data_IF_338788628746
#
_entry.id   IF_338788628746
#
_cell.length_a   1.000
_cell.length_b   1.000
_cell.length_c   1.000
_cell.angle_alpha   90.00
_cell.angle_beta   90.00
_cell.angle_gamma   90.00
#
_symmetry.space_group_name_H-M   'P 1'
#
loop_
_entity.id
_entity.type
_entity.pdbx_description
1 polymer ?
#
# COMPACT_ATOMS: atom_id res chain seq x y z
N UNK A 1 -28.11 -1.36 -43.45
CA UNK A 1 -27.67 -1.44 -41.84
C UNK A 1 -26.56 -1.20 -41.71
N UNK A 2 -25.62 -0.03 -41.54
CA UNK A 2 -23.96 0.34 -41.86
C UNK A 2 -23.71 -0.23 -40.37
N UNK A 3 -23.14 -1.32 -40.85
CA UNK A 3 -22.20 -1.60 -39.46
C UNK A 3 -21.19 -1.40 -38.99
N UNK A 4 -20.83 -0.46 -37.79
CA UNK A 4 -19.54 -0.04 -37.22
C UNK A 4 -18.35 -0.64 -37.52
N UNK A 5 -16.82 -0.39 -37.95
CA UNK A 5 -15.96 -0.30 -37.27
C UNK A 5 -14.91 0.59 -36.69
N UNK A 6 -15.23 1.10 -35.44
CA UNK A 6 -13.87 2.06 -34.76
C UNK A 6 -13.09 1.12 -34.23
N UNK A 7 -11.72 1.33 -35.20
CA UNK A 7 -10.80 0.05 -35.28
C UNK A 7 -9.93 1.60 -33.63
N UNK A 8 -9.97 1.44 -32.73
CA UNK A 8 -8.88 2.04 -31.70
C UNK A 8 -7.55 1.63 -31.88
N UNK A 9 -6.62 2.29 -33.04
CA UNK A 9 -5.35 1.65 -32.28
C UNK A 9 -4.46 2.11 -31.57
N UNK A 10 -4.49 0.96 -30.55
CA UNK A 10 -3.50 1.29 -29.21
C UNK A 10 -1.81 1.16 -29.67
N UNK A 11 -1.49 2.55 -30.01
CA UNK A 11 0.11 2.49 -30.14
C UNK A 11 0.90 1.85 -29.32
N UNK A 12 1.80 0.81 -29.34
CA UNK A 12 2.77 -0.24 -28.54
C UNK A 12 3.96 1.10 -28.76
N UNK A 13 4.42 2.07 -27.59
CA UNK A 13 5.01 2.85 -26.58
C UNK A 13 6.11 1.52 -25.95
N UNK A 14 7.02 1.76 -26.25
CA UNK A 14 7.95 1.45 -25.21
C UNK A 14 7.70 1.61 -23.88
N UNK A 15 7.02 1.13 -23.04
CA UNK A 15 6.61 1.03 -21.85
C UNK A 15 8.28 1.04 -21.00
N UNK A 16 9.08 1.78 -20.78
CA UNK A 16 10.27 1.87 -19.80
C UNK A 16 9.86 1.92 -18.49
N UNK A 17 10.39 0.91 -17.71
CA UNK A 17 9.59 1.33 -15.97
C UNK A 17 11.17 2.68 -15.99
N UNK A 18 10.06 3.73 -15.02
CA UNK A 18 11.05 4.72 -14.84
C UNK A 18 12.00 4.49 -13.36
N UNK A 19 13.40 4.67 -13.43
CA UNK A 19 14.32 4.14 -12.52
C UNK A 19 13.76 5.04 -10.72
N UNK A 20 12.41 5.47 -10.38
CA UNK A 20 12.28 5.58 -9.59
C UNK A 20 11.77 4.10 -8.53
N UNK A 21 11.63 3.04 -8.71
CA UNK A 21 11.33 1.72 -8.57
C UNK A 21 13.00 1.08 -8.07
N UNK A 22 13.78 1.52 -8.50
CA UNK A 22 15.28 0.52 -9.08
C UNK A 22 16.14 0.86 -7.71
N UNK A 23 16.07 2.07 -6.87
CA UNK A 23 16.83 2.29 -5.89
C UNK A 23 16.66 2.31 -4.16
N UNK A 24 17.26 0.37 -3.55
CA UNK A 24 17.20 0.65 -2.43
C UNK A 24 17.69 -0.24 -1.88
N UNK A 25 18.50 -1.39 -2.48
CA UNK A 25 19.10 -1.96 -1.80
C UNK A 25 20.92 -2.06 -1.60
N UNK A 26 21.23 -1.12 -0.44
CA UNK A 26 22.69 -1.43 -0.44
C UNK A 26 22.87 -0.57 1.05
N UNK A 27 22.35 -1.30 2.15
CA UNK A 27 22.58 -1.47 3.23
C UNK A 27 23.50 -2.34 3.64
N UNK A 28 24.81 -1.99 3.77
CA UNK A 28 25.99 -2.56 4.43
C UNK A 28 26.48 -1.68 5.84
N UNK A 29 26.15 -2.34 6.90
CA UNK A 29 26.39 -1.70 8.21
C UNK A 29 26.70 -3.10 8.85
N UNK A 30 28.32 -3.39 9.78
CA UNK A 30 28.20 -2.45 11.18
C UNK A 30 29.39 -2.16 11.04
N UNK A 31 29.82 -1.68 12.72
CA UNK A 31 29.36 -2.05 14.06
C UNK A 31 30.31 -0.56 14.71
N UNK A 32 29.89 -0.59 16.26
CA UNK A 32 30.43 -0.31 17.32
C UNK A 32 29.67 0.91 17.96
N UNK A 33 28.96 0.39 19.39
CA UNK A 33 29.51 0.29 20.58
C UNK A 33 29.39 1.43 21.56
N UNK A 34 28.26 0.70 22.10
CA UNK A 34 28.11 1.20 23.46
C UNK A 34 28.74 2.44 24.41
N UNK A 35 28.48 3.49 24.78
CA UNK A 35 28.19 3.43 26.72
C UNK A 35 27.15 4.24 27.47
N UNK A 36 26.29 3.99 28.39
CA UNK A 36 25.52 4.54 29.00
C UNK A 36 25.87 4.80 30.67
N UNK A 37 25.87 5.59 31.30
CA UNK A 37 26.09 5.88 32.55
C UNK A 37 25.23 6.93 33.22
N UNK A 38 24.41 6.69 34.04
CA UNK A 38 23.40 7.22 35.19
C UNK A 38 24.12 6.93 36.18
N UNK A 39 23.86 8.07 37.44
CA UNK A 39 24.17 7.58 38.65
C UNK A 39 22.68 7.78 39.58
N UNK A 40 22.45 7.12 40.49
CA UNK A 40 21.48 7.23 41.27
C UNK A 40 21.95 8.19 42.73
N UNK A 41 21.06 8.93 43.19
CA UNK A 41 20.99 9.07 44.59
C UNK A 41 19.73 9.66 45.01
N UNK A 42 18.92 8.87 46.07
CA UNK A 42 17.44 9.28 47.10
C UNK A 42 17.42 10.11 47.76
N UNK A 43 16.22 10.77 47.56
CA UNK A 43 16.16 11.69 49.10
C UNK A 43 14.57 12.58 48.99
N UNK A 44 13.60 11.62 49.31
CA UNK A 44 12.12 12.56 49.74
C UNK A 44 12.39 13.14 50.69
N UNK A 45 11.21 14.42 51.10
CA UNK A 45 10.19 14.03 52.41
C UNK A 45 8.98 15.01 51.90
N UNK A 46 8.00 14.49 52.09
CA UNK A 46 6.63 15.53 52.02
C UNK A 46 6.42 15.59 53.18
N UNK A 47 5.10 16.75 53.62
CA UNK A 47 3.83 17.53 52.89
C UNK A 47 4.33 18.60 52.86
N UNK A 48 3.89 19.83 52.43
CA UNK A 48 3.31 20.92 52.42
C UNK A 48 1.77 21.20 51.52
N UNK A 49 0.51 21.18 52.12
CA UNK A 49 -1.16 21.19 51.45
C UNK A 49 -0.97 22.65 51.34
N UNK A 50 -1.38 22.86 50.26
CA UNK A 50 -2.31 24.30 49.81
C UNK A 50 -2.32 24.35 48.52
N UNK A 51 -3.91 24.14 48.12
CA UNK A 51 -4.53 24.41 46.92
C UNK A 51 -4.41 26.32 46.87
N UNK A 52 -4.77 26.40 45.75
CA UNK A 52 -6.11 27.31 45.18
C UNK A 52 -6.14 26.30 43.81
N UNK A 53 -7.42 25.77 43.41
CA UNK A 53 -8.05 25.16 42.13
C UNK A 53 -7.86 26.81 41.23
N UNK A 54 -7.14 26.63 39.94
CA UNK A 54 -7.55 27.00 39.22
C UNK A 54 -8.31 26.34 37.81
N UNK A 55 -9.36 26.90 37.80
CA UNK A 55 -10.25 26.30 36.37
C UNK A 55 -9.91 26.36 35.37
N UNK A 56 -9.02 25.27 34.96
CA UNK A 56 -8.22 25.50 33.60
C UNK A 56 -9.83 25.34 32.74
N UNK A 57 -10.23 26.55 32.08
CA UNK A 57 -11.35 25.85 30.60
C UNK A 57 -10.83 24.20 30.22
N UNK A 58 -11.52 23.76 30.12
CA UNK A 58 -12.24 21.98 29.68
C UNK A 58 -11.99 22.28 28.55
N UNK A 59 -10.81 22.31 27.77
CA UNK A 59 -10.65 22.34 26.24
C UNK A 59 -11.39 21.08 25.76
N UNK A 60 -12.51 20.92 25.41
CA UNK A 60 -13.16 19.99 25.03
C UNK A 60 -12.36 20.07 23.53
N UNK A 61 -11.39 19.51 23.50
CA UNK A 61 -10.82 19.54 22.26
C UNK A 61 -11.82 17.77 21.74
N UNK A 62 -12.76 18.08 20.66
CA UNK A 62 -13.31 17.36 20.26
C UNK A 62 -12.26 15.88 19.45
N UNK A 63 -12.35 15.26 20.02
CA UNK A 63 -11.54 14.27 19.67
C UNK A 63 -12.20 13.39 18.22
N UNK A 64 -11.41 14.19 16.95
CA UNK A 64 -12.41 13.60 15.90
C UNK A 64 -12.05 12.07 15.78
N UNK A 65 -13.42 11.85 15.92
CA UNK A 65 -13.20 9.88 15.18
C UNK A 65 -12.37 9.96 14.75
N UNK A 66 -11.62 8.52 15.15
CA UNK A 66 -10.85 8.30 13.49
C UNK A 66 -11.38 7.75 12.57
N UNK A 67 -11.19 8.15 11.37
CA UNK A 67 -11.42 8.30 9.99
C UNK A 67 -11.58 6.95 9.47
N UNK A 68 -12.28 6.28 9.27
CA UNK A 68 -12.53 4.53 8.64
C UNK A 68 -12.77 5.08 7.25
N UNK A 69 -11.36 4.26 7.42
CA UNK A 69 -10.79 4.38 5.43
C UNK A 69 -11.03 2.85 4.38
N UNK A 70 -11.69 2.20 5.80
CA UNK A 70 -12.46 0.54 5.12
C UNK A 70 -12.80 0.91 3.76
N UNK A 71 -12.35 -0.26 2.74
CA UNK A 71 -13.78 -0.22 1.81
C UNK A 71 -14.12 -1.91 1.69
N UNK A 72 -15.07 -2.11 1.34
CA UNK A 72 -15.49 -3.47 0.20
C UNK A 72 -15.83 -3.19 -0.65
N UNK A 73 -16.15 -2.05 -1.44
CA UNK A 73 -16.67 -1.93 -2.92
C UNK A 73 -16.16 -2.70 -4.03
N UNK A 74 -16.09 -2.82 -4.79
CA UNK A 74 -15.35 -3.56 -5.95
C UNK A 74 -14.79 -2.70 -6.96
N UNK A 75 -13.34 -2.84 -6.95
CA UNK A 75 -12.52 -1.75 -7.72
C UNK A 75 -12.99 -1.87 -9.26
N UNK A 76 -13.33 -0.74 -9.94
CA UNK A 76 -13.00 -0.51 -11.04
C UNK A 76 -11.76 0.29 -11.92
N UNK A 77 -12.05 0.59 -13.34
CA UNK A 77 -10.58 1.03 -13.67
C UNK A 77 -10.67 2.45 -13.32
N UNK A 78 -11.69 3.25 -13.38
CA UNK A 78 -11.56 4.62 -12.79
C UNK A 78 -10.83 4.71 -11.99
N UNK A 79 -11.07 3.70 -10.36
CA UNK A 79 -10.02 4.29 -8.98
C UNK A 79 -8.73 4.17 -9.33
N UNK A 80 -8.20 3.75 -10.64
CA UNK A 80 -6.42 3.45 -10.76
C UNK A 80 -5.79 4.71 -11.71
N UNK A 81 -6.50 5.67 -12.40
CA UNK A 81 -6.07 6.48 -13.13
C UNK A 81 -5.34 7.08 -13.10
N UNK A 82 -5.52 7.56 -11.46
CA UNK A 82 -4.27 8.14 -10.60
C UNK A 82 -2.71 7.62 -10.99
N UNK A 83 -3.02 5.86 -10.59
CA UNK A 83 -1.94 5.31 -10.73
C UNK A 83 -1.39 5.07 -12.17
N UNK A 84 -2.06 4.71 -13.09
CA UNK A 84 -2.19 4.33 -14.55
C UNK A 84 -1.09 5.25 -15.41
N UNK A 85 -1.88 6.48 -14.84
CA UNK A 85 -1.98 7.69 -16.02
C UNK A 85 -0.54 8.63 -15.40
N UNK A 86 -0.39 8.34 -13.84
CA UNK A 86 0.64 9.14 -13.09
C UNK A 86 1.66 8.58 -12.58
N UNK A 87 1.39 7.90 -11.41
CA UNK A 87 2.27 7.71 -10.65
C UNK A 87 2.90 6.71 -11.12
N UNK A 88 2.44 5.81 -12.27
CA UNK A 88 3.54 4.81 -12.77
C UNK A 88 4.88 5.26 -13.46
N UNK A 89 4.48 6.65 -14.25
CA UNK A 89 5.29 7.19 -14.36
C UNK A 89 5.93 8.43 -14.07
N UNK A 90 5.55 8.94 -13.06
CA UNK A 90 6.07 10.53 -12.71
C UNK A 90 6.74 9.91 -10.94
N UNK A 91 6.14 8.37 -10.55
CA UNK A 91 6.26 8.47 -8.61
C UNK A 91 5.03 9.06 -8.16
N UNK A 92 5.79 8.68 -6.58
CA UNK A 92 4.40 9.36 -5.99
C UNK A 92 4.53 10.72 -5.91
N UNK A 93 3.50 12.04 -6.00
CA UNK A 93 3.77 12.98 -5.54
C UNK A 93 4.32 13.12 -4.43
N UNK A 94 5.57 14.79 -4.44
CA UNK A 94 6.10 15.35 -3.66
C UNK A 94 5.56 15.96 -1.82
N UNK A 95 4.15 16.30 -2.55
CA UNK A 95 2.88 17.21 -1.59
C UNK A 95 2.42 16.07 -0.67
N UNK A 96 2.50 14.87 -1.31
CA UNK A 96 1.19 13.64 -0.52
C UNK A 96 2.13 13.29 1.09
N UNK A 97 0.98 13.13 1.72
CA UNK A 97 1.23 12.50 3.35
C UNK A 97 1.96 11.43 3.22
N UNK A 98 3.15 11.15 3.71
CA UNK A 98 3.81 9.66 4.00
C UNK A 98 3.12 9.19 5.16
N UNK A 99 2.86 7.77 4.95
CA UNK A 99 2.08 7.74 6.03
C UNK A 99 2.93 6.35 6.19
N UNK A 100 3.62 5.97 8.00
CA UNK A 100 4.34 5.51 8.27
C UNK A 100 4.15 4.28 9.31
N UNK A 101 2.89 4.06 9.67
CA UNK A 101 2.60 3.08 10.65
C UNK A 101 1.51 2.12 9.99
N UNK A 102 1.76 0.65 10.44
CA UNK A 102 0.60 0.34 10.06
C UNK A 102 -1.20 0.06 10.74
N UNK A 103 -1.25 1.59 11.86
CA UNK A 103 -2.53 1.06 12.32
C UNK A 103 -3.29 1.81 11.47
N UNK A 104 -2.95 2.88 10.47
CA UNK A 104 -3.53 3.68 10.11
C UNK A 104 -3.66 2.85 8.95
N UNK A 105 -3.42 1.49 8.94
CA UNK A 105 -3.74 0.92 7.19
C UNK A 105 -4.35 -0.24 7.29
N UNK A 106 -4.61 -0.35 8.43
CA UNK A 106 -5.48 -2.11 8.33
C UNK A 106 -6.74 -1.67 7.64
N UNK A 107 -7.76 -2.60 7.76
CA UNK A 107 -9.36 -2.48 6.82
C UNK A 107 -8.61 -2.73 5.62
N UNK A 108 -10.07 -2.52 4.50
CA UNK A 108 -10.23 -2.96 2.99
C UNK A 108 -9.72 -1.77 2.57
N UNK A 109 -9.39 -2.85 1.08
CA UNK A 109 -8.61 -1.87 -0.11
C UNK A 109 -9.26 -2.37 -1.28
N UNK A 110 -9.50 -1.30 -2.32
CA UNK A 110 -9.24 -1.76 -3.97
C UNK A 110 -7.91 -1.84 -3.78
N UNK A 111 -7.62 -2.53 -4.92
CA UNK A 111 -6.30 -3.08 -5.38
C UNK A 111 -6.37 -3.57 -6.88
N UNK A 112 -5.02 -3.21 -7.63
CA UNK A 112 -4.96 -3.41 -9.25
C UNK A 112 -3.37 -4.18 -8.96
N UNK A 113 -3.28 -5.29 -9.66
CA UNK A 113 -2.13 -6.01 -10.16
C UNK A 113 -1.62 -5.89 -11.20
N UNK A 114 -0.54 -5.13 -11.88
CA UNK A 114 -0.04 -5.15 -13.01
C UNK A 114 0.90 -6.02 -13.57
N UNK A 115 0.50 -6.99 -14.25
CA UNK A 115 1.51 -8.54 -14.44
C UNK A 115 2.29 -8.07 -15.57
N UNK A 116 3.77 -8.32 -15.76
CA UNK A 116 4.41 -7.97 -16.89
C UNK A 116 4.51 -6.66 -17.69
N UNK A 117 4.87 -5.24 -16.88
CA UNK A 117 4.25 -4.24 -17.16
C UNK A 117 4.75 -3.64 -18.64
N UNK A 118 6.06 -4.43 -18.90
CA UNK A 118 7.00 -4.13 -20.02
C UNK A 118 6.19 -5.28 -21.28
N UNK A 119 5.31 -6.27 -20.97
CA UNK A 119 5.46 -7.52 -21.85
C UNK A 119 6.42 -8.08 -21.97
N UNK A 120 7.58 -8.54 -21.32
CA UNK A 120 9.14 -9.04 -21.74
C UNK A 120 8.73 -10.45 -21.24
N UNK A 121 7.73 -11.18 -21.18
CA UNK A 121 7.22 -12.70 -20.94
C UNK A 121 5.81 -13.02 -21.73
N UNK A 122 5.15 -11.70 -22.62
CA UNK A 122 4.18 -12.34 -23.35
C UNK A 122 3.04 -12.32 -22.36
N UNK A 123 2.92 -11.93 -20.97
CA UNK A 123 1.82 -11.83 -20.13
C UNK A 123 1.18 -11.07 -19.30
N UNK A 124 1.54 -10.03 -20.11
CA UNK A 124 0.37 -8.49 -19.60
C UNK A 124 -0.68 -9.28 -19.53
N UNK A 125 -1.25 -8.66 -18.08
CA UNK A 125 -2.51 -8.81 -17.01
C UNK A 125 -2.78 -7.54 -16.63
N UNK A 126 -3.88 -7.06 -16.49
CA UNK A 126 -4.56 -6.35 -15.22
C UNK A 126 -5.14 -7.27 -14.24
N UNK A 127 -4.90 -6.97 -13.07
CA UNK A 127 -6.25 -7.58 -12.52
C UNK A 127 -6.52 -6.63 -11.26
N UNK A 128 -7.97 -6.65 -11.18
CA UNK A 128 -8.47 -6.58 -10.21
C UNK A 128 -9.04 -7.13 -8.76
N UNK A 129 -8.70 -6.69 -7.82
CA UNK A 129 -9.50 -7.11 -6.23
C UNK A 129 -9.42 -6.25 -5.11
N UNK A 130 -10.22 -6.91 -3.83
CA UNK A 130 -9.83 -5.96 -3.01
C UNK A 130 -8.60 -6.86 -1.85
N UNK A 131 -8.05 -5.95 -1.07
CA UNK A 131 -7.53 -6.67 -0.03
C UNK A 131 -8.12 -6.44 1.51
N UNK A 132 -8.17 -7.57 2.32
CA UNK A 132 -8.38 -6.97 3.66
C UNK A 132 -7.26 -6.78 4.02
N UNK A 133 -5.90 -5.72 5.10
CA UNK A 133 -5.37 -5.66 5.67
C UNK A 133 -5.58 -5.70 7.31
N UNK A 134 -4.73 -6.58 8.00
CA UNK A 134 -5.42 -7.05 9.43
C UNK A 134 -3.62 -7.42 9.98
N UNK A 135 -3.50 -6.91 11.45
CA UNK A 135 -1.99 -6.94 11.91
C UNK A 135 -1.63 -6.08 12.66
N UNK A 136 -0.50 -6.17 13.25
CA UNK A 136 0.75 -5.07 13.82
C UNK A 136 1.67 -5.33 12.72
N UNK A 137 2.68 -4.53 13.39
CA UNK A 137 4.13 -4.58 12.47
C UNK A 137 4.63 -5.99 12.78
N UNK A 138 4.50 -6.81 13.50
CA UNK A 138 5.62 -8.10 13.69
C UNK A 138 4.83 -9.19 13.25
N UNK A 139 3.44 -8.96 13.33
CA UNK A 139 2.40 -9.88 12.40
C UNK A 139 1.20 -9.23 11.73
N UNK A 140 1.45 -9.26 10.26
CA UNK A 140 -0.05 -9.23 9.23
C UNK A 140 0.06 -9.71 8.26
N UNK A 141 -1.35 -9.69 7.72
CA UNK A 141 -1.55 -10.47 6.96
C UNK A 141 -2.49 -9.84 5.85
N UNK A 142 -2.48 -10.04 4.43
CA UNK A 142 -3.42 -9.55 3.55
C UNK A 142 -4.32 -10.65 2.94
N UNK A 143 -5.77 -10.64 2.85
CA UNK A 143 -6.49 -11.33 2.51
C UNK A 143 -6.76 -10.82 1.15
N UNK A 144 -6.94 -11.49 -0.19
CA UNK A 144 -6.98 -11.04 -1.47
C UNK A 144 -8.45 -12.04 -1.85
N UNK A 145 -9.27 -11.42 -1.98
CA UNK A 145 -10.56 -11.36 -2.62
C UNK A 145 -10.17 -11.01 -3.72
N UNK A 146 -10.30 -11.79 -4.54
CA UNK A 146 -10.21 -11.85 -6.41
C UNK A 146 -11.46 -11.38 -7.29
N UNK A 147 -11.23 -10.50 -7.96
CA UNK A 147 -12.59 -10.21 -8.74
C UNK A 147 -12.44 -10.26 -10.48
N UNK A 148 -11.48 -9.81 -10.80
CA UNK A 148 -11.53 -9.57 -12.22
C UNK A 148 -9.71 -9.45 -13.26
N UNK A 149 -9.49 -10.35 -14.19
CA UNK A 149 -8.34 -10.49 -14.58
C UNK A 149 -8.80 -10.38 -16.47
N UNK A 150 -8.16 -9.34 -16.52
CA UNK A 150 -7.90 -9.04 -18.35
C UNK A 150 -6.45 -9.50 -18.91
N UNK A 151 -6.34 -9.90 -20.14
CA UNK A 151 -5.41 -10.66 -20.87
C UNK A 151 -5.15 -9.51 -21.70
N UNK A 152 -3.92 -9.12 -21.99
CA UNK A 152 -3.82 -8.41 -23.46
C UNK A 152 -3.29 -8.86 -24.42
N UNK A 153 -2.95 -10.23 -24.43
CA UNK A 153 -2.27 -11.11 -25.60
C UNK A 153 -3.62 -11.56 -25.61
N UNK A 154 -4.63 -11.85 -25.22
CA UNK A 154 -5.92 -12.81 -25.96
C UNK A 154 -7.07 -11.74 -25.96
N UNK A 155 -6.61 -10.46 -25.30
CA UNK A 155 -8.01 -9.27 -24.94
C UNK A 155 -8.92 -9.47 -24.36
N UNK A 156 -9.23 -10.86 -23.38
CA UNK A 156 -9.98 -11.26 -23.05
C UNK A 156 -10.37 -11.30 -21.16
N UNK A 157 -11.33 -10.73 -21.00
CA UNK A 157 -11.50 -10.72 -19.53
C UNK A 157 -12.17 -11.83 -18.61
N UNK A 158 -11.96 -12.63 -17.49
CA UNK A 158 -12.15 -13.39 -16.66
C UNK A 158 -13.11 -12.75 -15.69
N UNK A 159 -14.06 -13.70 -14.97
CA UNK A 159 -14.47 -13.25 -13.74
C UNK A 159 -14.28 -14.45 -12.93
N UNK A 160 -13.53 -13.68 -11.58
CA UNK A 160 -12.97 -14.47 -10.60
C UNK A 160 -13.22 -14.44 -9.25
N UNK A 161 -14.66 -13.68 -9.24
CA UNK A 161 -15.46 -13.29 -8.10
C UNK A 161 -15.39 -14.94 -6.92
N UNK A 162 -15.27 -15.74 -7.98
CA UNK A 162 -16.40 -17.54 -7.42
C UNK A 162 -14.68 -18.06 -6.89
N UNK A 163 -13.48 -17.44 -6.73
CA UNK A 163 -12.09 -17.76 -6.29
C UNK A 163 -11.72 -18.12 -4.66
N UNK A 164 -11.37 -19.02 -4.69
CA UNK A 164 -10.96 -19.14 -3.12
C UNK A 164 -9.88 -17.70 -2.84
N UNK A 165 -10.47 -17.15 -1.11
CA UNK A 165 -9.61 -16.01 -1.16
C UNK A 165 -7.89 -16.86 -0.78
N UNK A 166 -7.03 -15.41 -1.51
CA UNK A 166 -5.47 -16.08 -0.67
C UNK A 166 -5.04 -15.31 0.40
N UNK A 167 -4.48 -16.11 0.95
CA UNK A 167 -4.08 -15.25 2.36
C UNK A 167 -2.33 -15.07 2.35
N UNK A 168 -1.86 -14.18 2.50
CA UNK A 168 -0.51 -13.62 2.24
C UNK A 168 -0.32 -13.22 3.68
N UNK A 169 1.15 -13.88 4.39
CA UNK A 169 1.33 -13.75 5.87
C UNK A 169 2.99 -12.89 5.80
N UNK A 170 2.90 -12.16 6.74
CA UNK A 170 4.38 -10.87 6.32
C UNK A 170 4.35 -9.78 7.73
N UNK A 171 5.07 -8.70 7.93
CA UNK A 171 5.57 -7.88 8.41
C UNK A 171 5.31 -6.71 8.09
N UNK A 172 5.11 -5.71 9.06
CA UNK A 172 6.17 -4.53 8.74
C UNK A 172 7.19 -4.07 8.70
N UNK A 173 8.28 -3.85 7.73
CA UNK A 173 9.39 -3.35 8.49
C UNK A 173 10.11 -2.09 6.89
N UNK A 174 11.03 -1.16 7.24
CA UNK A 174 11.75 -0.34 6.89
C UNK A 174 10.38 0.73 6.49
N UNK A 175 9.32 0.52 6.37
CA UNK A 175 8.33 1.73 6.76
C UNK A 175 7.49 1.02 5.48
N UNK A 176 7.67 -0.08 5.18
CA UNK A 176 6.71 -0.67 4.06
C UNK A 176 6.05 -2.41 4.47
N UNK A 177 5.12 -3.04 3.58
CA UNK A 177 4.70 -4.10 4.12
C UNK A 177 5.41 -4.77 3.03
N UNK A 178 5.99 -6.07 3.71
CA UNK A 178 6.64 -7.32 3.45
C UNK A 178 5.59 -8.38 3.80
N UNK A 179 4.83 -9.19 2.78
CA UNK A 179 4.09 -11.01 3.13
C UNK A 179 4.43 -11.57 1.81
N UNK A 180 4.60 -12.61 2.14
CA UNK A 180 4.81 -13.72 1.62
C UNK A 180 3.19 -15.25 2.08
N UNK A 181 2.90 -15.74 0.09
CA UNK A 181 1.75 -16.51 -0.01
C UNK A 181 2.10 -17.12 -1.40
N UNK A 182 1.27 -17.26 -1.80
CA UNK A 182 1.04 -17.53 -3.13
C UNK A 182 2.44 -16.89 -4.03
N UNK A 183 2.64 -16.16 -3.65
CA UNK A 183 4.08 -15.19 -4.11
C UNK A 183 4.69 -14.65 -3.11
N UNK A 184 5.39 -13.45 -3.57
CA UNK A 184 5.84 -12.32 -2.20
C UNK A 184 5.33 -10.69 -2.89
N UNK A 185 5.06 -9.93 -1.73
CA UNK A 185 4.23 -8.71 -2.33
C UNK A 185 5.17 -7.66 -1.25
N UNK A 186 5.48 -6.72 -1.78
CA UNK A 186 6.06 -5.62 -0.83
C UNK A 186 5.58 -4.50 -1.78
N UNK A 187 4.79 -3.93 -0.58
CA UNK A 187 4.61 -2.33 -0.31
C UNK A 187 4.96 -1.69 0.25
N UNK A 188 5.89 -0.58 -0.76
CA UNK A 188 6.72 0.53 0.13
C UNK A 188 6.59 1.99 0.11
N UNK A 189 5.79 1.80 -0.14
CA UNK A 189 4.94 3.37 -0.47
C UNK A 189 3.80 3.68 0.15
N UNK A 190 3.24 4.41 1.07
CA UNK A 190 1.87 4.43 1.14
C UNK A 190 1.80 6.06 2.03
N UNK A 191 0.78 6.89 1.41
CA UNK A 191 0.35 8.24 1.34
C UNK A 191 -1.19 8.61 1.34
N UNK A 192 -1.21 9.41 2.10
CA UNK A 192 -2.48 10.52 1.87
C UNK A 192 -2.38 11.56 1.16
N UNK A 193 -3.16 11.63 0.18
CA UNK A 193 -3.42 12.89 -0.84
C UNK A 193 -5.15 13.20 -1.04
N UNK A 194 -5.88 14.38 -1.14
CA UNK A 194 -6.68 14.35 -1.46
C UNK A 194 -8.38 14.01 -0.38
N UNK A 195 -7.58 13.61 0.54
CA UNK A 195 -8.75 12.57 1.85
C UNK A 195 -9.02 11.22 0.98
N UNK A 196 -8.08 10.47 0.53
CA UNK A 196 -7.96 9.34 0.07
C UNK A 196 -6.55 8.44 0.32
N UNK A 197 -6.35 7.23 1.08
CA UNK A 197 -5.41 6.86 0.86
C UNK A 197 -4.88 5.97 -0.14
N UNK A 198 -3.52 5.48 -0.20
CA UNK A 198 -2.86 5.21 -1.51
C UNK A 198 -1.49 4.15 -1.23
N UNK A 199 -1.35 2.95 -1.75
CA UNK A 199 -0.37 2.46 -1.37
C UNK A 199 0.33 1.85 -3.15
N UNK A 200 1.69 1.80 -3.02
CA UNK A 200 2.16 1.16 -4.09
C UNK A 200 3.49 0.27 -4.24
N UNK A 201 3.85 -0.54 -4.65
CA UNK A 201 4.56 -1.61 -4.58
C UNK A 201 5.05 -2.33 -5.49
N UNK A 202 5.22 -3.82 -5.21
CA UNK A 202 5.63 -4.62 -6.32
C UNK A 202 5.24 -6.24 -5.55
N UNK A 203 4.85 -7.02 -6.90
CA UNK A 203 4.81 -8.51 -6.27
C UNK A 203 5.60 -9.59 -6.91
N UNK A 204 6.51 -10.19 -6.85
CA UNK A 204 7.05 -11.53 -7.27
C UNK A 204 6.68 -12.42 -7.24
N UNK A 205 5.94 -13.03 -8.39
CA UNK A 205 4.76 -14.22 -8.74
C UNK A 205 5.45 -15.54 -8.79
N UNK A 206 5.28 -16.31 -8.52
CA UNK A 206 6.06 -17.67 -8.44
C UNK A 206 7.04 -18.49 -9.78
N UNK A 207 6.15 -17.58 -10.55
CA UNK A 207 6.91 -18.09 -11.97
C UNK A 207 8.28 -17.04 -12.28
N UNK A 208 8.59 -15.78 -12.03
CA UNK A 208 9.07 -15.30 -11.61
C UNK A 208 9.39 -13.89 -12.70
N UNK A 209 7.86 -13.64 -12.75
CA UNK A 209 6.93 -12.63 -13.36
C UNK A 209 7.20 -11.62 -12.59
N UNK A 210 7.58 -10.11 -13.10
CA UNK A 210 7.69 -9.18 -12.43
C UNK A 210 5.82 -8.65 -12.29
N UNK A 211 5.49 -8.20 -11.27
CA UNK A 211 4.15 -7.76 -10.89
C UNK A 211 4.65 -6.04 -10.25
N UNK A 212 3.32 -5.41 -10.77
CA UNK A 212 3.43 -4.15 -9.63
C UNK A 212 1.82 -4.61 -9.30
N UNK A 213 1.93 -3.17 -7.94
CA UNK A 213 0.80 -3.49 -7.20
C UNK A 213 0.70 -2.20 -6.54
N UNK A 214 -0.80 -1.41 -6.87
CA UNK A 214 -1.68 -0.81 -6.25
C UNK A 214 -2.75 -0.88 -5.45
N UNK A 215 -2.51 0.33 -4.33
CA UNK A 215 -4.08 0.09 -3.64
C UNK A 215 -4.26 1.47 -3.51
N UNK A 216 -5.62 1.57 -2.78
CA UNK A 216 -6.72 2.69 -3.06
C UNK A 216 -7.90 2.62 -2.02
N UNK A 217 -7.78 3.20 -1.65
CA UNK A 217 -9.06 3.71 -0.76
C UNK A 217 -9.71 5.03 -0.32
N UNK A 218 -11.06 5.24 -0.29
CA UNK A 218 -11.35 6.22 0.62
C UNK A 218 -10.34 7.01 1.44
#
# INVERSE_FOLDING_TARGET
>A
MLIAANLLMLVLGIITIPANFQGEMRTTVPLVAIESVSPIATQMPEPVNASPQVDTPQSHASEALPVDWSTEERPDLEDFLWYTEDVLYNGVPSDANTIGNISALTGGWKALIFYDPNNEFDSYAIEHLNIELAGTEDDLSLTFDWYSIFWANTGESFDETDMEDTVFSGKWENGGLWASGAGTIHLTRFYELNGKQYAVGTMDTPDGIPALVALVRP
#
